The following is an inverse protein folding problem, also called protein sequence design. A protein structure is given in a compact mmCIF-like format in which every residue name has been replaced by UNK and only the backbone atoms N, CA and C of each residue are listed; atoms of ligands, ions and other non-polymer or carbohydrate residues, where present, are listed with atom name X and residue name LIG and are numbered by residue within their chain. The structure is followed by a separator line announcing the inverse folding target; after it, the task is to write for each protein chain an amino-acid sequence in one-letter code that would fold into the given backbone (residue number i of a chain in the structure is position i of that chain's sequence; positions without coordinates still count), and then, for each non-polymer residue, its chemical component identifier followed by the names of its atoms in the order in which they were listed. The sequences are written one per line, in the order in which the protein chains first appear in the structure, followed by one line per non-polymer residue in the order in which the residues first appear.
data_IF_172087407857
#
_entry.id   IF_172087407857
#
_cell.length_a   1.000
_cell.length_b   1.000
_cell.length_c   1.000
_cell.angle_alpha   90.00
_cell.angle_beta   90.00
_cell.angle_gamma   90.00
#
_symmetry.space_group_name_H-M   'P 1'
#
loop_
_entity.id
_entity.type
_entity.pdbx_description
1 polymer ?
#
# COMPACT_ATOMS: atom_id res chain seq x y z
N UNK A 1 8.23 7.64 9.97
CA UNK A 1 7.72 7.71 8.81
C UNK A 1 8.63 6.70 8.16
N UNK A 2 7.81 6.01 6.74
CA UNK A 2 8.34 5.37 6.21
C UNK A 2 8.35 6.06 4.92
N UNK A 3 9.55 5.31 3.52
CA UNK A 3 9.96 6.38 2.64
C UNK A 3 9.98 5.19 1.15
N UNK A 4 9.17 5.45 -0.03
CA UNK A 4 9.71 4.28 -0.78
C UNK A 4 10.89 4.09 -1.01
N UNK A 5 10.89 2.72 -1.17
CA UNK A 5 12.79 2.15 -1.10
C UNK A 5 12.93 3.11 -2.88
N UNK A 6 11.79 3.04 -3.82
CA UNK A 6 12.19 3.41 -4.83
C UNK A 6 12.52 4.96 -5.15
N UNK A 7 11.14 5.94 -5.33
CA UNK A 7 11.12 6.87 -5.29
C UNK A 7 11.71 7.80 -4.23
N UNK A 8 11.79 7.42 -2.64
CA UNK A 8 12.46 7.69 -1.29
C UNK A 8 11.45 9.06 -1.29
N UNK A 9 10.05 8.71 -1.76
CA UNK A 9 9.00 9.93 -1.48
C UNK A 9 8.50 9.00 -0.07
N UNK A 10 8.00 10.14 1.00
CA UNK A 10 7.16 9.67 2.12
C UNK A 10 6.26 8.97 1.78
N UNK A 11 5.97 7.89 2.84
CA UNK A 11 4.45 6.64 2.63
C UNK A 11 3.44 7.63 3.52
N UNK A 12 2.63 6.93 3.46
CA UNK A 12 1.14 6.93 3.70
C UNK A 12 1.30 5.47 4.49
N UNK A 13 0.15 5.45 5.50
CA UNK A 13 -0.07 4.26 6.50
C UNK A 13 -0.42 2.98 5.34
N UNK A 14 -1.45 3.94 4.76
CA UNK A 14 -1.85 2.72 3.69
C UNK A 14 -0.92 2.51 2.36
N UNK A 15 -0.44 2.88 2.32
CA UNK A 15 0.81 2.26 1.17
C UNK A 15 1.58 1.62 1.87
N UNK A 16 2.37 1.81 2.88
CA UNK A 16 2.90 0.88 3.87
C UNK A 16 1.80 -0.32 3.70
N UNK A 17 1.01 -0.18 4.36
CA UNK A 17 0.37 -1.96 4.95
C UNK A 17 -0.66 -2.21 3.36
N UNK A 18 -0.41 -1.50 1.87
CA UNK A 18 -0.26 -2.33 1.04
C UNK A 18 0.51 -3.18 0.47
N UNK A 19 1.63 -2.11 0.49
CA UNK A 19 2.55 -3.37 0.76
C UNK A 19 2.76 -4.52 1.25
N UNK A 20 2.44 -4.39 2.12
CA UNK A 20 2.57 -5.22 3.32
C UNK A 20 1.59 -6.85 2.99
N UNK A 21 0.25 -6.32 2.96
CA UNK A 21 -0.60 -6.52 2.00
C UNK A 21 -0.52 -7.91 0.93
N UNK A 22 0.09 -6.85 0.00
CA UNK A 22 0.12 -7.26 -1.42
C UNK A 22 1.72 -8.15 -1.84
N UNK A 23 2.37 -7.65 -1.12
CA UNK A 23 3.95 -8.21 -1.30
C UNK A 23 4.03 -9.21 -0.32
N UNK A 24 4.19 -8.78 1.11
CA UNK A 24 4.84 -9.36 1.97
C UNK A 24 4.25 -8.66 3.34
N UNK A 25 3.88 -9.85 4.36
CA UNK A 25 3.20 -9.20 5.83
C UNK A 25 4.58 -9.04 6.27
N UNK A 26 5.93 -9.79 6.59
CA UNK A 26 6.45 -9.01 7.07
C UNK A 26 8.08 -7.83 6.20
N UNK A 27 7.60 -7.59 5.27
CA UNK A 27 7.49 -6.28 4.40
C UNK A 27 8.29 -5.58 5.39
N UNK A 28 10.01 -5.15 5.44
CA UNK A 28 10.86 -4.01 5.61
C UNK A 28 10.76 -3.03 5.04
N UNK A 29 10.77 -2.95 4.14
CA UNK A 29 10.70 -2.18 2.51
C UNK A 29 9.62 -2.19 2.08
N UNK A 30 8.91 -0.44 1.50
CA UNK A 30 7.70 -0.14 1.24
C UNK A 30 7.80 0.92 0.17
N UNK A 31 6.26 0.07 -0.94
CA UNK A 31 6.65 0.84 -1.86
C UNK A 31 5.47 1.90 -1.98
N UNK A 32 5.63 2.92 -2.64
CA UNK A 32 4.29 3.87 -3.13
C UNK A 32 3.35 3.60 -3.56
N UNK A 33 2.36 4.11 -4.12
CA UNK A 33 1.16 3.22 -4.92
C UNK A 33 1.89 3.17 -6.51
N UNK A 34 2.23 4.69 -6.82
CA UNK A 34 2.96 4.82 -8.01
C UNK A 34 4.08 3.28 -8.52
N UNK A 35 4.93 3.58 -7.92
CA UNK A 35 5.50 2.68 -7.63
C UNK A 35 5.37 1.08 -7.57
N UNK A 36 4.23 0.85 -7.03
CA UNK A 36 3.63 -0.08 -6.93
C UNK A 36 2.65 -0.84 -8.07
N UNK A 37 2.13 0.16 -8.66
CA UNK A 37 1.29 0.15 -10.02
C UNK A 37 2.04 -0.47 -11.08
N UNK A 38 3.57 0.48 -11.28
CA UNK A 38 4.66 -0.26 -11.94
C UNK A 38 5.48 -1.38 -11.51
N UNK A 39 5.06 -1.82 -10.53
CA UNK A 39 5.82 -3.14 -10.09
C UNK A 39 4.45 -4.64 -10.99
N UNK A 40 3.54 -4.04 -10.08
CA UNK A 40 2.58 -5.01 -10.78
C UNK A 40 1.53 -4.95 -12.23
N UNK A 41 2.08 -3.99 -12.79
CA UNK A 41 2.07 -3.74 -13.94
C UNK A 41 0.40 -3.40 -14.44
N UNK A 42 -0.09 -2.34 -13.14
CA UNK A 42 -1.96 -2.47 -13.01
C UNK A 42 -2.19 -0.79 -12.49
N UNK A 43 -2.94 -0.05 -13.01
CA UNK A 43 -3.60 0.93 -12.40
C UNK A 43 -3.39 1.96 -11.44
N UNK A 44 -3.24 2.41 -10.89
CA UNK A 44 -2.73 2.97 -9.30
C UNK A 44 -3.95 3.07 -8.94
N UNK A 45 -5.47 3.17 -9.75
CA UNK A 45 -6.67 3.30 -8.81
C UNK A 45 -7.50 1.68 -8.81
N UNK A 46 -6.46 0.83 -9.45
CA UNK A 46 -7.10 -0.91 -8.78
C UNK A 46 -6.68 -0.95 -7.56
N UNK A 47 -5.03 -0.55 -6.84
CA UNK A 47 -4.52 -0.55 -5.79
C UNK A 47 -5.17 0.31 -4.97
N UNK A 48 -5.91 1.57 -5.17
CA UNK A 48 -6.84 2.26 -4.36
C UNK A 48 -8.14 1.71 -4.25
N UNK A 49 -8.51 1.40 -4.88
CA UNK A 49 -10.18 0.24 -4.55
C UNK A 49 -9.46 -0.99 -3.85
N UNK A 50 -8.30 -1.75 -3.73
CA UNK A 50 -7.82 -2.90 -3.16
C UNK A 50 -7.84 -2.52 -1.46
N UNK A 51 -7.37 -1.25 -1.77
CA UNK A 51 -7.20 -0.42 0.23
C UNK A 51 -8.44 -0.32 0.51
N UNK A 52 -9.19 0.53 -0.38
CA UNK A 52 -11.00 0.14 0.30
C UNK A 52 -11.65 -1.21 0.50
N UNK A 53 -11.54 -2.03 -0.15
CA UNK A 53 -12.07 -3.21 -0.17
C UNK A 53 -11.26 -3.92 1.04
N UNK A 54 -9.82 -3.96 1.65
CA UNK A 54 -9.17 -4.67 2.69
C UNK A 54 -10.34 -3.46 3.26
N UNK A 55 -10.49 -2.95 3.74
CA UNK A 55 -10.79 -1.79 4.86
C UNK A 55 -12.01 -1.96 5.06
N UNK A 56 -13.14 -2.39 4.00
CA UNK A 56 -14.07 -3.28 3.85
C UNK A 56 -14.12 -4.48 4.57
N UNK A 57 -13.27 -5.20 3.85
CA UNK A 57 -13.35 -6.15 4.77
C UNK A 57 -12.86 -6.50 6.56
N UNK A 58 -12.38 -5.44 7.14
CA UNK A 58 -11.92 -5.33 8.86
C UNK A 58 -10.66 -5.55 8.61
N UNK A 59 -10.11 -5.27 7.53
CA UNK A 59 -8.09 -5.70 7.56
C UNK A 59 -7.58 -4.42 8.69
N UNK A 60 -7.31 -4.74 9.69
CA UNK A 60 -6.42 -3.95 10.45
C UNK A 60 -5.11 -3.11 10.25
N UNK A 61 -4.73 -3.50 8.95
CA UNK A 61 -3.86 -2.70 8.69
C UNK A 61 -4.27 -1.40 7.73
N UNK A 62 -5.31 -1.45 7.41
CA UNK A 62 -6.30 -0.12 6.71
C UNK A 62 -7.35 0.34 8.26
N UNK A 63 -6.87 0.93 8.92
CA UNK A 63 -7.81 1.80 9.94
C UNK A 63 -9.22 2.33 9.23
N UNK A 64 -10.25 2.12 9.67
CA UNK A 64 -11.46 2.91 9.36
C UNK A 64 -11.14 4.62 8.96
N UNK A 65 -10.94 5.37 7.65
CA UNK A 65 -11.04 6.52 8.28
C UNK A 65 -12.44 7.05 9.31
N UNK A 66 -11.42 7.53 10.47
CA UNK A 66 -12.50 7.99 11.33
C UNK A 66 -12.98 9.56 10.80
#
# INVERSE_FOLDING_TARGET
MADCKICKRTLTADEIGLTQKMINRGATEWMCITCLSKFFSCDEELLLRKIEEFRALGCMLFSKKK
#
